data_IF_550387294417
#
_entry.id   IF_550387294417
#
_cell.length_a   1.000
_cell.length_b   1.000
_cell.length_c   1.000
_cell.angle_alpha   90.00
_cell.angle_beta   90.00
_cell.angle_gamma   90.00
#
_symmetry.space_group_name_H-M   'P 1'
#
loop_
_entity.id
_entity.type
_entity.pdbx_description
1 polymer ?
#
# COMPACT_ATOMS: atom_id res chain seq x y z
N UNK A 1 -41.01 75.10 10.33
CA UNK A 1 -40.89 73.76 11.01
C UNK A 1 -40.05 72.99 9.71
N UNK A 2 -39.34 71.72 10.08
CA UNK A 2 -38.95 70.82 8.91
C UNK A 2 -37.79 69.84 9.19
N UNK A 3 -37.61 69.93 10.48
CA UNK A 3 -35.89 69.02 10.86
C UNK A 3 -36.33 67.85 11.13
N UNK A 4 -38.02 67.15 11.42
CA UNK A 4 -37.90 66.15 11.81
C UNK A 4 -38.75 64.68 10.94
N UNK A 5 -38.58 65.04 9.41
CA UNK A 5 -39.07 64.43 8.66
C UNK A 5 -37.96 63.59 8.10
N UNK A 6 -36.41 64.37 8.03
CA UNK A 6 -35.08 63.29 7.45
C UNK A 6 -34.80 62.17 8.08
N UNK A 7 -34.82 62.37 9.35
CA UNK A 7 -34.40 61.32 10.55
C UNK A 7 -35.56 60.10 10.15
N UNK A 8 -36.26 59.81 9.86
CA UNK A 8 -37.61 58.47 10.09
C UNK A 8 -36.78 58.19 8.72
N UNK A 9 -36.65 58.52 7.67
CA UNK A 9 -35.95 58.45 6.52
C UNK A 9 -34.36 57.34 6.84
N UNK A 10 -33.85 58.37 7.05
CA UNK A 10 -32.38 57.57 7.44
C UNK A 10 -32.54 56.16 8.70
N UNK A 11 -33.53 56.00 9.24
CA UNK A 11 -33.16 54.77 9.99
C UNK A 11 -34.50 53.87 9.04
N UNK A 12 -35.19 53.95 8.41
CA UNK A 12 -35.71 53.04 7.16
C UNK A 12 -34.30 52.34 6.40
N UNK A 13 -33.59 53.46 5.83
CA UNK A 13 -32.73 53.47 5.04
C UNK A 13 -31.42 52.38 5.61
N UNK A 14 -31.27 52.62 6.78
CA UNK A 14 -30.44 52.00 7.74
C UNK A 14 -30.75 50.44 7.86
N UNK A 15 -32.19 50.43 8.17
CA UNK A 15 -32.69 49.35 8.53
C UNK A 15 -32.37 48.33 7.08
N UNK A 16 -32.80 48.66 6.24
CA UNK A 16 -32.50 47.75 5.39
C UNK A 16 -31.27 47.07 5.03
N UNK A 17 -30.17 48.19 4.92
CA UNK A 17 -28.89 47.65 4.73
C UNK A 17 -28.27 46.80 5.86
N UNK A 18 -28.92 47.09 7.14
CA UNK A 18 -28.62 45.82 8.34
C UNK A 18 -28.95 44.36 7.93
N UNK A 19 -30.25 44.84 7.12
CA UNK A 19 -31.02 43.53 7.06
C UNK A 19 -30.31 42.21 5.63
N UNK A 20 -29.96 43.12 4.68
CA UNK A 20 -29.00 42.72 3.66
C UNK A 20 -27.85 42.54 3.90
N UNK A 21 -27.00 43.07 4.89
CA UNK A 21 -25.71 42.45 4.95
C UNK A 21 -25.67 41.62 6.13
N UNK A 22 -26.72 41.10 6.96
CA UNK A 22 -27.25 40.04 7.62
C UNK A 22 -27.22 38.69 6.80
N UNK A 23 -27.87 39.03 5.61
CA UNK A 23 -28.48 37.81 4.56
C UNK A 23 -27.15 37.45 3.70
N UNK A 24 -26.29 38.66 3.49
CA UNK A 24 -25.30 38.45 3.18
C UNK A 24 -23.46 37.59 3.99
N UNK A 25 -23.75 37.59 5.34
CA UNK A 25 -22.97 36.91 6.24
C UNK A 25 -23.56 35.62 6.18
N UNK A 26 -25.12 35.24 6.45
CA UNK A 26 -25.31 34.47 6.49
C UNK A 26 -25.30 33.52 4.97
N UNK A 27 -25.04 34.08 3.83
CA UNK A 27 -25.03 32.98 2.73
C UNK A 27 -23.60 32.90 2.32
N UNK A 28 -22.72 33.70 2.76
CA UNK A 28 -21.36 33.41 2.69
C UNK A 28 -20.47 32.14 3.67
N UNK A 29 -21.61 32.02 5.14
CA UNK A 29 -21.72 31.08 5.87
C UNK A 29 -22.26 29.56 5.55
N UNK A 30 -22.68 29.97 4.99
CA UNK A 30 -23.62 28.67 4.03
C UNK A 30 -22.91 27.92 2.96
N UNK A 31 -22.57 29.02 2.05
CA UNK A 31 -21.32 28.32 1.20
C UNK A 31 -20.19 28.05 1.67
N UNK A 32 -19.65 28.82 2.92
CA UNK A 32 -18.56 28.06 3.38
C UNK A 32 -18.43 26.64 4.07
N UNK A 33 -19.48 26.60 5.00
CA UNK A 33 -19.87 24.92 5.25
C UNK A 33 -19.88 24.27 4.17
N UNK A 34 -20.95 24.61 2.94
CA UNK A 34 -20.92 23.83 1.59
C UNK A 34 -19.59 23.25 1.03
N UNK A 35 -18.88 23.90 1.21
CA UNK A 35 -17.09 23.83 0.42
C UNK A 35 -16.72 23.06 1.52
N UNK A 36 -16.56 23.48 2.61
CA UNK A 36 -15.93 22.69 3.82
C UNK A 36 -16.47 21.21 3.76
N UNK A 37 -17.66 21.17 3.57
CA UNK A 37 -18.37 19.55 3.62
C UNK A 37 -17.96 18.94 2.35
N UNK A 38 -18.11 19.42 1.78
CA UNK A 38 -17.37 18.53 0.10
C UNK A 38 -15.54 18.80 0.15
N UNK A 39 -15.03 19.13 0.97
CA UNK A 39 -13.52 18.77 1.19
C UNK A 39 -13.81 17.58 2.01
N UNK A 40 -14.59 17.72 2.87
CA UNK A 40 -14.15 16.69 3.70
C UNK A 40 -14.45 15.21 3.25
N UNK A 41 -15.64 15.69 2.32
CA UNK A 41 -16.26 14.15 1.63
C UNK A 41 -14.86 13.89 0.43
N UNK A 42 -14.48 14.90 -0.11
CA UNK A 42 -12.96 14.40 -0.72
C UNK A 42 -12.19 13.54 0.27
N UNK A 43 -11.67 14.27 0.96
CA UNK A 43 -10.61 13.98 1.96
C UNK A 43 -11.10 12.48 2.83
N UNK A 44 -12.04 12.52 3.23
CA UNK A 44 -12.37 11.05 3.51
C UNK A 44 -12.61 9.81 2.31
N UNK A 45 -12.93 9.87 1.05
CA UNK A 45 -12.54 9.28 0.23
C UNK A 45 -11.02 8.71 -0.14
N UNK A 46 -9.96 10.02 -0.09
CA UNK A 46 -8.76 9.99 -0.40
C UNK A 46 -7.71 9.18 1.34
N UNK A 47 -8.64 9.42 2.43
CA UNK A 47 -8.04 8.89 3.45
C UNK A 47 -7.54 7.34 3.03
N UNK A 48 -8.33 6.42 3.11
CA UNK A 48 -8.20 4.56 3.06
C UNK A 48 -6.78 4.91 1.95
N UNK A 49 -6.75 5.30 1.33
CA UNK A 49 -5.68 5.03 -0.15
C UNK A 49 -4.27 5.23 -0.03
N UNK A 50 -4.09 6.09 1.66
CA UNK A 50 -2.70 6.11 2.09
C UNK A 50 -2.62 5.41 2.68
N UNK A 51 -3.96 4.59 3.39
CA UNK A 51 -3.48 3.14 4.13
C UNK A 51 -2.85 2.25 3.65
N UNK A 52 -3.28 2.33 2.41
CA UNK A 52 -3.11 0.90 1.09
C UNK A 52 -1.79 0.99 0.99
N UNK A 53 -1.31 2.28 0.80
CA UNK A 53 0.57 2.20 -0.04
C UNK A 53 1.25 1.93 1.45
N UNK A 54 0.78 2.48 2.75
CA UNK A 54 1.83 2.03 4.17
C UNK A 54 1.66 0.20 4.39
N UNK A 55 0.54 -0.22 3.91
CA UNK A 55 0.17 -1.59 3.68
C UNK A 55 0.77 -2.64 2.99
N UNK A 56 1.00 -1.48 1.55
CA UNK A 56 1.96 -2.27 1.00
C UNK A 56 3.66 -2.57 0.67
N UNK A 57 3.92 -1.54 1.34
CA UNK A 57 5.02 -1.07 1.96
C UNK A 57 5.86 -2.07 2.81
N UNK A 58 4.85 -2.83 3.44
CA UNK A 58 5.27 -3.59 4.93
C UNK A 58 4.86 -4.67 4.26
N UNK A 59 4.18 -5.19 3.50
CA UNK A 59 3.71 -6.32 2.44
C UNK A 59 5.01 -6.57 1.64
N UNK A 60 5.48 -6.07 0.93
CA UNK A 60 6.89 -6.03 0.17
C UNK A 60 8.18 -6.21 1.42
N UNK A 61 8.08 -5.25 2.52
CA UNK A 61 8.98 -5.28 3.88
C UNK A 61 9.19 -7.47 3.86
N UNK A 62 7.91 -7.46 4.14
CA UNK A 62 7.88 -8.86 4.69
C UNK A 62 8.38 -10.00 3.87
N UNK A 63 7.89 -9.50 2.69
CA UNK A 63 8.17 -10.90 1.31
C UNK A 63 9.46 -10.60 1.49
N UNK A 64 10.55 -9.44 1.18
CA UNK A 64 11.76 -9.36 0.83
C UNK A 64 12.35 -10.35 1.93
N UNK A 65 12.29 -9.71 3.45
CA UNK A 65 12.65 -10.81 4.84
C UNK A 65 12.31 -12.34 4.38
N UNK A 66 11.53 -12.75 3.96
CA UNK A 66 11.14 -13.85 4.10
C UNK A 66 12.20 -14.61 2.88
N UNK A 67 12.43 -14.12 1.28
CA UNK A 67 12.85 -14.20 0.62
C UNK A 67 14.46 -14.30 1.06
N UNK A 68 14.94 -13.37 1.88
CA UNK A 68 16.09 -13.22 2.26
C UNK A 68 16.58 -14.90 3.10
N UNK A 69 15.48 -15.15 3.92
CA UNK A 69 15.41 -16.29 4.87
C UNK A 69 15.95 -17.24 4.46
N UNK A 70 14.71 -17.44 3.16
CA UNK A 70 14.55 -18.69 2.28
C UNK A 70 15.84 -19.00 1.61
N UNK A 71 17.17 -17.91 1.12
CA UNK A 71 18.43 -17.63 0.41
C UNK A 71 19.13 -18.27 0.85
N UNK A 72 19.25 -17.73 2.50
CA UNK A 72 20.40 -18.50 3.29
C UNK A 72 20.46 -19.53 3.58
N UNK A 73 18.70 -20.29 3.91
CA UNK A 73 18.48 -21.36 4.16
C UNK A 73 19.34 -22.49 3.03
N UNK A 74 18.67 -21.97 1.98
CA UNK A 74 19.01 -22.76 0.46
C UNK A 74 20.31 -22.73 0.78
N UNK A 75 21.37 -21.82 0.61
CA UNK A 75 22.25 -21.73 0.58
C UNK A 75 22.98 -22.42 1.21
N UNK A 76 22.79 -22.47 2.68
CA UNK A 76 23.03 -23.62 3.81
C UNK A 76 23.08 -25.41 3.80
N UNK A 77 21.89 -25.17 2.89
CA UNK A 77 21.72 -26.77 2.21
C UNK A 77 22.46 -27.29 1.30
N UNK A 78 22.71 -26.11 0.22
CA UNK A 78 23.64 -26.53 -0.77
C UNK A 78 25.19 -26.49 -0.29
N UNK A 79 25.82 -25.95 0.50
CA UNK A 79 26.47 -26.14 1.38
C UNK A 79 27.17 -27.59 2.12
N UNK A 80 26.02 -27.63 2.75
CA UNK A 80 25.82 -29.00 3.73
C UNK A 80 25.63 -29.83 2.52
N UNK A 81 25.50 -29.58 1.16
CA UNK A 81 25.24 -30.79 0.50
C UNK A 81 26.58 -30.94 -0.62
N UNK A 82 26.77 -30.19 -1.18
CA UNK A 82 28.25 -29.60 -1.64
C UNK A 82 29.37 -30.90 -0.82
N UNK A 83 29.12 -30.48 0.57
CA UNK A 83 30.20 -31.02 1.52
C UNK A 83 30.14 -32.67 1.85
N UNK A 84 28.47 -32.87 1.90
CA UNK A 84 28.43 -34.24 1.60
C UNK A 84 28.72 -35.27 0.10
N UNK A 85 28.52 -34.06 -0.69
CA UNK A 85 28.65 -34.43 -2.47
C UNK A 85 30.26 -34.13 -2.60
N UNK A 86 31.23 -33.92 -1.61
CA UNK A 86 32.51 -34.31 -2.47
C UNK A 86 33.18 -35.29 -1.97
N UNK A 87 32.45 -36.39 -1.41
CA UNK A 87 32.52 -37.61 -0.61
C UNK A 87 33.05 -38.18 -2.11
N UNK A 88 34.19 -38.82 -2.46
CA UNK A 88 34.65 -39.32 -4.17
C UNK A 88 33.56 -40.59 -4.56
N UNK A 89 33.05 -41.58 -3.31
CA UNK A 89 32.18 -42.42 -3.49
C UNK A 89 31.04 -41.89 -4.04
N UNK A 90 30.13 -40.76 -3.73
CA UNK A 90 28.79 -40.43 -4.03
C UNK A 90 29.47 -39.79 -5.89
N UNK A 91 30.47 -39.43 -5.46
CA UNK A 91 31.03 -38.29 -7.41
C UNK A 91 31.08 -39.31 -7.83
N UNK A 92 31.46 -40.82 -8.06
CA UNK A 92 31.69 -42.36 -8.86
C UNK A 92 30.07 -42.46 -8.74
N UNK A 93 29.27 -43.07 -8.07
CA UNK A 93 27.44 -42.96 -8.25
C UNK A 93 26.86 -42.08 -9.38
N UNK A 94 26.62 -40.99 -9.06
CA UNK A 94 26.43 -39.83 -9.41
C UNK A 94 27.15 -39.68 -11.40
N UNK A 95 28.80 -40.32 -11.28
CA UNK A 95 29.09 -39.54 -12.43
C UNK A 95 28.71 -41.50 -13.36
N UNK A 96 28.71 -42.30 -12.93
CA UNK A 96 28.14 -43.78 -13.38
C UNK A 96 26.99 -43.96 -13.69
N UNK A 97 25.69 -43.15 -12.79
CA UNK A 97 24.47 -43.11 -13.45
C UNK A 97 24.55 -42.38 -14.51
N UNK A 98 25.14 -41.00 -14.75
CA UNK A 98 24.92 -40.08 -16.15
C UNK A 98 25.61 -40.82 -16.89
N UNK A 99 26.64 -41.63 -16.98
CA UNK A 99 27.55 -42.51 -17.92
C UNK A 99 26.86 -43.81 -18.11
N UNK A 100 25.48 -44.23 -17.45
CA UNK A 100 25.17 -45.38 -17.52
C UNK A 100 26.15 -46.61 -17.53
N UNK A 101 27.27 -46.10 -16.53
CA UNK A 101 28.10 -47.33 -16.29
C UNK A 101 27.84 -48.54 -15.16
N UNK A 102 27.55 -49.58 -15.07
CA UNK A 102 27.85 -50.67 -14.29
C UNK A 102 29.17 -51.68 -13.94
N UNK A 103 28.49 -51.69 -12.46
CA UNK A 103 30.09 -52.28 -12.06
C UNK A 103 29.57 -54.19 -12.50
N UNK A 104 31.12 -54.91 -12.18
CA UNK A 104 31.04 -56.15 -12.81
C UNK A 104 29.99 -56.92 -11.75
N UNK A 105 29.32 -57.34 -12.48
CA UNK A 105 27.99 -58.03 -11.18
C UNK A 105 26.66 -57.32 -11.02
N UNK A 106 26.50 -55.73 -11.21
CA UNK A 106 25.22 -55.50 -11.10
C UNK A 106 23.91 -55.31 -12.54
N UNK A 107 23.08 -55.33 -11.63
CA UNK A 107 21.54 -55.61 -12.99
C UNK A 107 21.23 -54.13 -12.89
N UNK A 108 20.89 -53.36 -13.76
CA UNK A 108 20.30 -51.78 -13.92
C UNK A 108 18.69 -52.47 -14.16
N UNK A 109 18.10 -52.22 -13.07
CA UNK A 109 16.25 -52.03 -13.04
C UNK A 109 15.57 -50.44 -13.55
N UNK A 110 15.26 -50.49 -14.77
CA UNK A 110 14.76 -49.29 -14.93
C UNK A 110 13.15 -50.27 -15.05
N UNK A 111 12.09 -48.98 -13.94
CA UNK A 111 10.98 -49.16 -13.73
C UNK A 111 10.21 -47.93 -14.69
N UNK A 112 9.78 -48.52 -15.94
CA UNK A 112 8.77 -47.95 -17.01
C UNK A 112 7.58 -47.49 -16.11
N UNK A 113 7.02 -46.27 -15.86
CA UNK A 113 5.92 -46.03 -15.64
C UNK A 113 4.58 -45.88 -16.52
#
# INVERSE_FOLDING_TARGET
MGKNSNTRRNRQLNGGKVVLNIWQRLTRILVFFSFLGLSVLVFSVFAPEWNKLQAMDEENAQLKKKLESLKIERNQRLKDEVHTSNDIEYLEIVARDKLNLQMPGEVIFRIQR
#
